data_IF_158232219233
#
_entry.id   IF_158232219233
#
_cell.length_a   1.000
_cell.length_b   1.000
_cell.length_c   1.000
_cell.angle_alpha   90.00
_cell.angle_beta   90.00
_cell.angle_gamma   90.00
#
_symmetry.space_group_name_H-M   'P 1'
#
loop_
_entity.id
_entity.type
_entity.pdbx_description
1 polymer ?
#
# COMPACT_ATOMS: atom_id res chain seq x y z
N UNK A 1 46.59 22.65 51.85
CA UNK A 1 46.49 22.63 50.27
C UNK A 1 45.98 21.82 49.51
N UNK A 2 44.08 22.31 49.29
CA UNK A 2 43.50 21.10 48.72
C UNK A 2 43.27 21.57 47.12
N UNK A 3 44.06 21.14 46.31
CA UNK A 3 43.61 21.01 44.83
C UNK A 3 42.35 20.78 44.70
N UNK A 4 41.38 21.49 43.96
CA UNK A 4 40.09 20.88 43.47
C UNK A 4 40.44 21.07 41.89
N UNK A 5 40.20 19.60 41.25
CA UNK A 5 40.05 19.64 39.64
C UNK A 5 38.84 19.40 39.24
N UNK A 6 38.69 20.82 38.43
CA UNK A 6 37.18 20.75 38.04
C UNK A 6 37.59 19.83 36.46
N UNK A 7 36.70 18.91 36.51
CA UNK A 7 36.09 17.81 35.16
C UNK A 7 35.22 19.05 34.10
N UNK A 8 35.23 19.17 33.41
CA UNK A 8 34.59 19.94 32.23
C UNK A 8 34.24 18.82 31.31
N UNK A 9 32.62 18.46 31.48
CA UNK A 9 32.00 18.22 30.66
C UNK A 9 31.53 18.30 29.17
N UNK A 10 32.06 17.84 28.42
CA UNK A 10 31.99 18.49 27.10
C UNK A 10 30.84 17.74 26.22
N UNK A 11 29.74 18.37 26.37
CA UNK A 11 28.04 17.69 25.92
C UNK A 11 29.09 18.35 24.06
N UNK A 12 28.81 16.39 23.61
CA UNK A 12 28.86 16.94 22.34
C UNK A 12 27.37 16.77 21.78
N UNK A 13 27.11 18.04 20.71
CA UNK A 13 25.59 18.03 20.21
C UNK A 13 25.82 17.29 19.25
N UNK A 14 25.44 15.83 19.00
CA UNK A 14 24.46 15.19 17.74
C UNK A 14 23.80 16.04 17.08
N UNK A 15 24.22 16.94 16.35
CA UNK A 15 23.27 17.20 15.10
C UNK A 15 22.53 16.32 13.83
N UNK A 16 21.16 16.26 14.48
CA UNK A 16 19.74 15.44 13.98
C UNK A 16 19.99 16.29 12.19
N UNK A 17 20.85 15.65 11.72
CA UNK A 17 21.03 16.02 9.93
C UNK A 17 19.50 15.37 9.33
N UNK A 18 18.45 16.08 9.27
CA UNK A 18 16.57 15.99 8.53
C UNK A 18 16.90 15.51 7.33
N UNK A 19 16.51 14.35 7.55
CA UNK A 19 16.79 13.90 5.80
C UNK A 19 15.76 14.67 4.81
N UNK A 20 16.39 14.79 3.47
CA UNK A 20 15.31 15.83 3.05
C UNK A 20 14.14 15.34 2.67
N UNK A 21 12.66 16.38 3.38
CA UNK A 21 11.66 15.82 2.70
C UNK A 21 11.06 15.38 0.86
N UNK A 22 10.71 14.74 1.07
CA UNK A 22 11.11 13.83 -0.76
C UNK A 22 9.65 14.85 -1.09
N UNK A 23 9.83 15.64 -2.20
CA UNK A 23 8.84 16.80 -2.86
C UNK A 23 7.48 15.52 -2.98
N UNK A 24 6.52 16.19 -2.29
CA UNK A 24 5.18 15.40 -2.95
C UNK A 24 4.82 15.74 -3.92
N UNK A 25 4.18 14.59 -4.54
CA UNK A 25 3.93 14.92 -6.16
C UNK A 25 2.46 15.45 -6.23
N UNK A 26 2.20 16.68 -6.77
CA UNK A 26 1.46 17.17 -6.40
C UNK A 26 0.53 16.46 -7.79
N UNK A 27 -0.65 16.19 -8.04
CA UNK A 27 -1.66 15.56 -8.57
C UNK A 27 -2.28 16.29 -9.49
N UNK A 28 -2.59 17.29 -8.65
CA UNK A 28 -3.62 18.77 -9.68
C UNK A 28 -2.76 18.71 -10.51
N UNK A 29 -1.48 18.89 -10.71
CA UNK A 29 -0.45 19.22 -11.88
C UNK A 29 -0.18 18.47 -12.95
N UNK A 30 0.08 17.21 -12.04
CA UNK A 30 0.52 15.97 -13.39
C UNK A 30 -0.54 14.94 -13.11
N UNK A 31 0.27 13.73 -14.65
CA UNK A 31 -0.69 12.82 -14.21
C UNK A 31 -0.71 11.55 -13.49
N UNK A 32 -1.14 11.68 -12.68
CA UNK A 32 -0.44 10.63 -11.05
C UNK A 32 -1.26 9.43 -11.54
N UNK A 33 -0.65 8.00 -11.49
CA UNK A 33 -1.79 6.91 -11.66
C UNK A 33 -1.21 6.20 -10.20
N UNK A 34 -2.19 5.28 -9.25
CA UNK A 34 -1.72 4.66 -8.46
C UNK A 34 -1.96 3.09 -8.64
N UNK A 35 -0.72 2.32 -8.80
CA UNK A 35 -0.51 0.79 -8.86
C UNK A 35 -0.89 0.41 -7.73
N UNK A 36 -1.89 -0.56 -7.51
CA UNK A 36 -2.09 -1.21 -6.55
C UNK A 36 -1.80 -3.20 -6.19
N UNK A 37 -1.68 -3.70 -4.91
CA UNK A 37 -0.90 -4.55 -5.14
C UNK A 37 -2.10 -5.61 -4.31
N UNK A 38 -3.20 -6.53 -3.94
CA UNK A 38 -3.63 -7.08 -3.36
C UNK A 38 -3.03 -8.33 -2.85
N UNK A 39 -3.33 -9.11 -1.52
CA UNK A 39 -3.29 -10.37 -0.99
C UNK A 39 -1.63 -10.57 -0.61
N UNK A 40 -1.01 -9.66 -0.96
CA UNK A 40 0.39 -9.60 0.01
C UNK A 40 0.45 -9.73 1.43
N UNK A 41 1.60 -9.84 1.96
CA UNK A 41 2.90 -9.64 1.06
C UNK A 41 3.60 -11.14 1.21
N UNK A 42 3.82 -11.59 -0.34
CA UNK A 42 4.56 -13.05 -0.71
C UNK A 42 5.99 -13.08 -1.33
N UNK A 43 5.71 -14.09 -1.44
CA UNK A 43 7.09 -14.61 -2.07
C UNK A 43 7.76 -13.44 -2.95
N UNK A 44 6.75 -13.40 -4.03
CA UNK A 44 6.80 -12.51 -5.47
C UNK A 44 7.04 -10.62 -4.75
N UNK A 45 6.84 -10.61 -3.45
CA UNK A 45 6.91 -8.69 -3.27
C UNK A 45 7.80 -8.35 -3.00
N UNK A 46 9.23 -8.65 -2.49
CA UNK A 46 10.62 -8.53 -2.46
C UNK A 46 11.19 -8.10 -3.82
N UNK A 47 11.27 -8.80 -4.92
CA UNK A 47 11.22 -9.03 -6.18
C UNK A 47 10.07 -7.56 -6.70
N UNK A 48 9.01 -7.33 -6.43
CA UNK A 48 8.11 -6.45 -6.96
C UNK A 48 8.75 -5.33 -6.43
N UNK A 49 9.16 -4.61 -4.94
CA UNK A 49 9.58 -4.03 -4.34
C UNK A 49 11.06 -3.18 -4.82
N UNK A 50 12.12 -4.07 -5.19
CA UNK A 50 13.34 -4.19 -6.17
C UNK A 50 12.97 -3.16 -7.56
N UNK A 51 11.68 -4.08 -7.91
CA UNK A 51 11.19 -3.22 -9.27
C UNK A 51 10.72 -1.48 -9.26
N UNK A 52 10.40 -0.79 -8.18
CA UNK A 52 9.34 -0.36 -7.59
C UNK A 52 10.63 0.63 -7.53
N UNK A 53 11.36 0.17 -6.37
CA UNK A 53 12.87 1.26 -6.18
C UNK A 53 14.03 1.84 -7.49
N UNK A 54 13.85 0.72 -8.19
CA UNK A 54 14.43 1.14 -9.37
C UNK A 54 14.52 2.30 -10.19
N UNK A 55 13.21 2.13 -10.49
CA UNK A 55 12.15 3.23 -11.39
C UNK A 55 11.39 4.53 -10.54
N UNK A 56 12.13 4.31 -8.93
CA UNK A 56 11.39 5.36 -8.36
C UNK A 56 9.83 5.52 -8.42
N UNK A 57 9.26 4.35 -8.12
CA UNK A 57 7.61 4.18 -8.54
C UNK A 57 7.20 4.09 -6.98
N UNK A 58 6.19 4.67 -6.14
CA UNK A 58 5.36 4.38 -5.55
C UNK A 58 4.13 3.97 -5.69
N UNK A 59 3.53 2.74 -4.35
CA UNK A 59 2.28 1.65 -4.92
C UNK A 59 1.75 1.62 -3.40
N UNK A 60 0.36 1.05 -3.30
CA UNK A 60 -0.07 0.99 -2.44
C UNK A 60 -0.51 -0.62 -2.31
N UNK A 61 -0.44 -1.49 -1.45
CA UNK A 61 -0.52 -2.36 -0.96
C UNK A 61 -1.14 -2.80 0.01
N UNK A 62 -2.76 -3.58 -0.43
CA UNK A 62 -3.61 -4.47 0.59
C UNK A 62 -3.21 -5.65 1.36
N UNK A 63 -3.05 -5.71 2.18
CA UNK A 63 -2.55 -6.85 2.89
C UNK A 63 -3.11 -7.21 4.08
N UNK A 64 -3.05 -9.22 3.53
CA UNK A 64 -4.07 -9.93 4.33
C UNK A 64 -3.22 -10.57 5.51
N UNK A 65 -4.09 -10.41 6.59
CA UNK A 65 -3.06 -10.39 7.81
C UNK A 65 -2.88 -11.95 8.15
N UNK A 66 -3.45 -12.67 7.37
CA UNK A 66 -2.85 -14.16 7.72
C UNK A 66 -1.23 -14.04 7.21
N UNK A 67 -0.84 -13.52 5.59
CA UNK A 67 -0.22 -13.31 5.15
C UNK A 67 1.56 -12.33 5.67
N UNK A 68 0.73 -11.23 6.49
CA UNK A 68 1.55 -10.40 7.70
C UNK A 68 1.74 -11.20 8.39
N UNK A 69 1.64 -12.17 9.36
CA UNK A 69 1.85 -12.90 10.36
C UNK A 69 3.33 -13.67 9.74
N UNK A 70 3.08 -14.41 8.36
CA UNK A 70 4.22 -15.40 7.82
C UNK A 70 5.16 -14.29 7.26
N UNK A 71 5.06 -13.20 6.93
CA UNK A 71 5.96 -12.34 6.26
C UNK A 71 6.28 -10.85 6.87
N UNK A 72 5.90 -10.93 8.05
CA UNK A 72 6.63 -9.55 9.01
C UNK A 72 7.17 -8.36 8.13
N UNK A 73 8.79 -9.09 7.95
CA UNK A 73 9.34 -8.24 7.51
C UNK A 73 9.38 -7.71 6.34
N UNK A 74 8.54 -8.09 5.54
CA UNK A 74 8.47 -7.80 3.96
C UNK A 74 7.43 -6.78 3.93
N UNK A 75 6.15 -6.65 5.03
CA UNK A 75 5.59 -5.46 5.43
C UNK A 75 6.30 -4.11 5.84
N UNK A 76 6.80 -4.69 6.82
CA UNK A 76 8.05 -3.89 7.01
C UNK A 76 8.87 -2.91 6.22
N UNK A 77 9.49 -3.87 5.38
CA UNK A 77 10.31 -3.08 4.04
C UNK A 77 9.69 -2.61 3.16
N UNK A 78 7.97 -3.09 2.94
CA UNK A 78 7.05 -2.43 1.92
C UNK A 78 7.36 -1.01 2.58
N UNK A 79 6.76 -0.76 3.84
CA UNK A 79 6.64 0.78 4.27
C UNK A 79 7.30 1.45 4.46
N UNK A 80 9.07 1.06 4.69
CA UNK A 80 10.37 1.54 4.69
C UNK A 80 10.61 2.08 3.53
N UNK A 81 10.02 1.78 2.25
CA UNK A 81 10.05 2.03 1.39
C UNK A 81 9.67 3.17 0.23
N UNK A 82 8.46 3.58 1.61
CA UNK A 82 7.60 4.42 1.04
C UNK A 82 6.23 4.26 0.47
N UNK A 83 6.31 2.87 0.30
CA UNK A 83 4.77 2.37 -0.09
C UNK A 83 3.58 2.62 0.58
N UNK A 84 1.99 2.80 0.82
CA UNK A 84 1.10 2.92 1.09
C UNK A 84 0.62 1.43 1.58
N UNK A 85 0.48 1.09 3.02
CA UNK A 85 -0.42 0.12 3.46
C UNK A 85 -1.95 0.05 3.79
N UNK A 86 -2.70 -0.86 3.19
CA UNK A 86 -3.78 -0.94 3.69
C UNK A 86 -5.11 -2.46 4.29
N UNK A 87 -5.40 -2.22 4.63
CA UNK A 87 -5.93 -3.58 5.05
C UNK A 87 -6.72 -4.45 4.15
N UNK A 88 -6.77 -5.70 4.19
CA UNK A 88 -7.53 -6.75 3.01
C UNK A 88 -8.16 -8.18 3.69
N UNK A 89 -8.40 -7.56 5.15
CA UNK A 89 -8.78 -8.44 6.05
C UNK A 89 -7.68 -9.68 6.62
N UNK A 90 -8.48 -10.82 7.02
CA UNK A 90 -7.57 -11.31 8.21
C UNK A 90 -7.10 -12.92 7.15
N UNK A 91 -8.70 -13.54 6.68
CA UNK A 91 -8.48 -14.60 6.12
C UNK A 91 -8.71 -14.31 4.78
N UNK A 92 -9.00 -13.06 4.17
CA UNK A 92 -9.41 -13.07 2.77
C UNK A 92 -11.16 -13.44 2.65
N UNK A 93 -11.61 -13.50 3.69
CA UNK A 93 -13.22 -14.03 3.74
C UNK A 93 -14.01 -12.78 2.88
N UNK A 94 -14.92 -13.91 1.94
CA UNK A 94 -16.23 -12.53 1.34
C UNK A 94 -17.05 -12.17 2.10
N UNK A 95 -16.96 -10.94 2.76
CA UNK A 95 -17.22 -10.08 3.93
C UNK A 95 -19.31 -10.05 4.06
N UNK A 96 -19.63 -9.60 3.01
CA UNK A 96 -21.00 -10.15 2.87
C UNK A 96 -21.61 -11.07 3.03
N UNK A 97 -20.90 -12.30 3.29
CA UNK A 97 -21.36 -13.53 3.98
C UNK A 97 -21.18 -13.89 4.94
N UNK A 98 -20.67 -12.94 5.58
CA UNK A 98 -20.20 -13.54 7.37
C UNK A 98 -21.27 -12.41 8.17
N UNK A 99 -21.08 -12.87 9.06
CA UNK A 99 -22.46 -11.78 10.37
C UNK A 99 -21.08 -10.96 10.71
N UNK A 100 -21.97 -9.32 11.50
CA UNK A 100 -20.98 -8.06 11.71
C UNK A 100 -20.13 -8.56 12.51
N UNK A 101 -20.40 -9.71 13.84
CA UNK A 101 -18.92 -9.69 14.71
C UNK A 101 -17.68 -10.17 13.97
N UNK A 102 -18.55 -10.69 12.56
CA UNK A 102 -16.90 -12.19 12.02
C UNK A 102 -16.24 -10.62 11.31
N UNK A 103 -17.11 -10.18 10.81
CA UNK A 103 -16.40 -9.29 9.75
C UNK A 103 -15.79 -8.06 10.63
N UNK A 104 -16.15 -7.80 11.92
CA UNK A 104 -15.21 -6.57 12.23
C UNK A 104 -13.85 -7.60 13.01
N UNK A 105 -14.03 -8.72 13.21
CA UNK A 105 -12.71 -9.54 13.40
C UNK A 105 -11.70 -9.62 12.62
N UNK A 106 -12.46 -10.03 10.94
CA UNK A 106 -11.35 -9.89 10.34
C UNK A 106 -10.74 -8.50 9.91
N UNK A 107 -11.40 -7.58 10.09
CA UNK A 107 -11.00 -6.54 9.99
C UNK A 107 -10.42 -5.80 11.10
N UNK A 108 -10.31 -5.56 12.34
CA UNK A 108 -9.51 -5.04 13.29
C UNK A 108 -8.20 -6.06 14.03
N UNK A 109 -8.59 -7.17 13.42
CA UNK A 109 -7.14 -8.50 13.75
C UNK A 109 -6.30 -7.90 12.97
N UNK A 110 -6.59 -7.91 11.64
CA UNK A 110 -5.66 -7.03 10.46
C UNK A 110 -5.45 -5.78 10.76
N UNK A 111 -5.70 -5.17 11.48
CA UNK A 111 -5.22 -3.90 11.80
C UNK A 111 -4.27 -4.18 12.94
N UNK A 112 -4.22 -4.56 13.66
CA UNK A 112 -3.66 -4.62 15.23
C UNK A 112 -2.29 -5.69 14.37
N UNK A 113 -2.49 -6.87 13.71
CA UNK A 113 -0.97 -7.40 12.98
C UNK A 113 -0.76 -6.80 12.22
N UNK A 114 -1.10 -5.64 11.17
CA UNK A 114 -0.38 -5.05 10.28
C UNK A 114 0.67 -3.92 11.31
N UNK A 115 -0.07 -3.54 12.17
CA UNK A 115 0.63 -2.21 13.06
C UNK A 115 1.70 -2.77 14.19
N UNK A 116 1.16 -4.45 14.89
CA UNK A 116 2.82 -4.94 15.20
C UNK A 116 4.19 -4.53 14.62
N UNK A 117 3.71 -5.74 13.32
CA UNK A 117 4.69 -5.67 12.13
C UNK A 117 5.46 -4.64 11.84
N UNK A 118 4.61 -3.23 11.67
CA UNK A 118 5.27 -2.45 11.28
C UNK A 118 4.75 -0.63 11.83
N UNK A 119 4.53 -0.69 12.98
CA UNK A 119 4.11 0.11 13.78
C UNK A 119 2.99 1.21 12.93
N UNK A 120 2.68 0.73 11.88
CA UNK A 120 1.47 1.24 10.72
C UNK A 120 -0.12 0.90 11.64
N UNK A 121 -1.08 1.77 12.19
CA UNK A 121 -2.29 1.36 11.85
C UNK A 121 -2.97 1.83 10.57
N UNK A 122 -3.27 0.90 9.42
CA UNK A 122 -4.00 1.15 8.37
C UNK A 122 -5.17 2.06 8.35
N UNK A 123 -5.28 3.11 7.45
CA UNK A 123 -6.64 3.95 7.10
C UNK A 123 -7.33 3.55 6.07
N UNK A 124 -6.99 2.49 4.97
CA UNK A 124 -7.37 1.72 4.16
C UNK A 124 -7.71 0.55 4.13
N UNK A 125 -8.69 0.13 3.57
CA UNK A 125 -9.33 -1.12 3.42
C UNK A 125 -9.85 -1.37 1.94
N UNK A 126 -9.62 -2.13 1.51
CA UNK A 126 -10.28 -3.30 0.14
C UNK A 126 -11.06 -4.34 0.80
N UNK A 127 -12.45 -4.29 0.41
CA UNK A 127 -12.59 -5.76 0.99
C UNK A 127 -12.24 -6.85 -0.69
N UNK A 128 -12.18 -8.10 0.10
CA UNK A 128 -11.56 -9.01 -0.57
C UNK A 128 -12.80 -9.43 -2.30
N UNK A 129 -12.41 -9.55 -3.14
CA UNK A 129 -13.47 -9.74 -4.80
C UNK A 129 -14.07 -8.19 -4.73
N UNK A 130 -13.94 -7.15 -3.90
CA UNK A 130 -14.73 -6.17 -4.20
C UNK A 130 -15.75 -6.52 -3.68
N UNK A 131 -16.35 -7.18 -2.62
CA UNK A 131 -17.44 -7.74 -2.63
C UNK A 131 -17.82 -6.82 -1.02
N UNK A 132 -18.60 -6.05 -0.76
CA UNK A 132 -18.99 -4.87 -0.48
C UNK A 132 -20.27 -4.76 -0.38
N UNK A 133 -21.10 -3.94 0.93
CA UNK A 133 -22.21 -3.05 1.11
C UNK A 133 -22.34 -2.26 1.85
N UNK A 134 -23.73 -1.53 1.71
CA UNK A 134 -23.37 -0.63 3.16
C UNK A 134 -23.09 -0.83 4.59
N UNK A 135 -23.50 -2.21 4.85
CA UNK A 135 -22.92 -2.72 5.78
C UNK A 135 -21.91 -2.61 6.24
N UNK A 136 -21.50 -3.63 5.15
CA UNK A 136 -19.52 -3.95 5.58
C UNK A 136 -19.09 -2.39 5.50
N UNK A 137 -19.30 -1.48 4.82
CA UNK A 137 -18.89 0.27 4.23
C UNK A 137 -19.26 0.63 5.83
N UNK A 138 -20.36 0.59 6.93
CA UNK A 138 -20.63 0.86 7.51
C UNK A 138 -19.49 0.29 9.03
N UNK A 139 -19.24 -0.93 8.81
CA UNK A 139 -18.89 -1.85 10.23
C UNK A 139 -16.77 -1.23 9.48
N UNK A 140 -16.61 -0.87 8.71
CA UNK A 140 -15.28 -0.38 8.07
C UNK A 140 -15.15 1.06 9.03
N UNK A 141 -15.90 1.79 8.79
CA UNK A 141 -16.21 2.96 9.12
C UNK A 141 -15.74 3.09 11.15
N UNK A 142 -16.51 2.13 11.22
CA UNK A 142 -16.70 2.06 13.15
C UNK A 142 -14.92 1.29 13.60
N UNK A 143 -13.94 0.94 12.55
CA UNK A 143 -12.51 1.06 13.01
C UNK A 143 -11.54 1.81 12.11
N UNK A 144 -12.23 3.15 11.51
CA UNK A 144 -11.22 3.82 11.45
C UNK A 144 -10.93 4.18 10.02
N UNK A 145 -11.53 3.66 9.01
CA UNK A 145 -11.10 2.80 7.89
C UNK A 145 -11.92 3.45 6.97
N UNK A 146 -11.48 3.83 5.54
CA UNK A 146 -11.92 4.07 3.98
C UNK A 146 -11.72 2.74 3.00
N UNK A 147 -12.46 2.30 2.42
CA UNK A 147 -12.90 1.81 1.75
C UNK A 147 -12.26 2.15 0.19
N UNK A 148 -11.00 1.02 -0.42
CA UNK A 148 -10.61 1.63 -1.50
C UNK A 148 -10.85 0.63 -2.69
N UNK A 149 -11.77 1.09 -3.75
CA UNK A 149 -12.20 -0.28 -4.76
C UNK A 149 -10.81 0.28 -5.41
N UNK A 150 -11.12 0.41 -6.82
CA UNK A 150 -10.47 0.62 -8.12
C UNK A 150 -11.01 1.11 -8.94
N UNK A 151 -10.40 1.97 -10.35
CA UNK A 151 -10.59 1.86 -11.45
C UNK A 151 -10.72 0.84 -12.78
N UNK A 152 -10.00 -0.47 -12.29
CA UNK A 152 -9.72 -0.71 -13.16
C UNK A 152 -8.80 -2.27 -12.45
N UNK A 153 -9.27 -3.20 -13.11
CA UNK A 153 -8.45 -4.59 -13.20
C UNK A 153 -8.13 -5.03 -14.02
N UNK A 154 -6.99 -5.73 -13.89
CA UNK A 154 -5.99 -6.57 -14.74
C UNK A 154 -6.34 -8.10 -14.86
N UNK A 155 -7.19 -8.61 -13.76
CA UNK A 155 -7.76 -9.80 -14.00
C UNK A 155 -6.20 -10.93 -14.19
N UNK A 156 -5.01 -9.75 -13.43
CA UNK A 156 -3.95 -11.02 -13.84
C UNK A 156 -3.94 -12.31 -13.10
N UNK A 157 -4.44 -12.38 -11.76
CA UNK A 157 -4.83 -13.83 -11.63
C UNK A 157 -5.28 -14.88 -12.55
N UNK A 158 -6.10 -14.24 -13.08
CA UNK A 158 -7.07 -15.22 -14.16
C UNK A 158 -5.52 -15.45 -15.46
N UNK A 159 -5.51 -14.15 -15.99
CA UNK A 159 -4.57 -14.05 -16.92
C UNK A 159 -2.96 -14.61 -17.49
N UNK A 160 -2.78 -14.69 -15.75
CA UNK A 160 -1.16 -15.39 -15.40
C UNK A 160 0.04 -15.24 -16.82
N UNK A 161 -0.06 -14.85 -17.72
CA UNK A 161 0.49 -13.85 -18.71
C UNK A 161 1.34 -13.04 -18.54
N UNK A 162 2.55 -12.09 -18.50
CA UNK A 162 3.20 -11.30 -18.14
C UNK A 162 3.09 -10.17 -19.34
N UNK A 163 2.96 -10.36 -20.39
CA UNK A 163 2.63 -9.73 -21.83
C UNK A 163 1.12 -9.24 -21.41
N UNK A 164 0.28 -10.43 -21.69
CA UNK A 164 -1.34 -9.42 -21.62
C UNK A 164 -1.23 -8.65 -20.61
N UNK A 165 -0.86 -9.07 -19.45
CA UNK A 165 -1.00 -8.39 -18.17
C UNK A 165 -0.22 -6.72 -18.16
N UNK A 166 0.89 -6.87 -18.65
CA UNK A 166 1.61 -5.55 -19.46
C UNK A 166 0.42 -4.98 -20.03
N UNK A 167 0.13 -5.43 -21.08
CA UNK A 167 -1.17 -4.84 -21.88
C UNK A 167 -2.61 -4.58 -21.22
N UNK A 168 -2.75 -5.46 -20.51
CA UNK A 168 -3.72 -4.74 -19.72
C UNK A 168 -3.63 -3.34 -19.13
N UNK A 169 -2.79 -3.25 -18.21
CA UNK A 169 -2.11 -2.35 -17.32
C UNK A 169 -1.60 -0.66 -18.29
N UNK A 170 -1.39 -0.73 -19.29
CA UNK A 170 -1.44 -0.20 -20.23
C UNK A 170 -2.72 0.49 -20.87
N UNK A 171 -3.37 -0.46 -21.18
CA UNK A 171 -4.83 0.31 -21.68
C UNK A 171 -6.13 1.01 -20.75
N UNK A 172 -5.64 0.48 -19.16
CA UNK A 172 -6.37 0.50 -18.41
C UNK A 172 -5.75 2.24 -17.39
N UNK A 173 -4.41 2.22 -17.92
CA UNK A 173 -3.82 3.70 -17.55
C UNK A 173 -4.36 4.75 -17.89
N UNK A 174 -5.21 5.42 -16.73
CA UNK A 174 -5.72 6.60 -17.40
C UNK A 174 -4.86 7.97 -16.49
N UNK A 175 -5.29 8.91 -15.94
CA UNK A 175 -5.08 10.37 -15.48
C UNK A 175 -6.04 10.00 -14.02
N UNK A 176 -5.26 10.18 -13.10
CA UNK A 176 -5.96 9.58 -11.48
C UNK A 176 -6.70 8.57 -11.34
N UNK A 177 -6.37 7.38 -11.77
CA UNK A 177 -6.42 5.85 -11.85
C UNK A 177 -6.38 5.32 -11.03
N UNK A 178 -7.06 4.12 -10.69
CA UNK A 178 -6.39 2.84 -9.77
C UNK A 178 -6.55 1.64 -10.54
N UNK A 179 -5.07 1.17 -10.53
CA UNK A 179 -5.10 -0.25 -10.99
C UNK A 179 -5.23 -1.15 -10.27
N UNK A 180 -6.03 -2.19 -9.86
CA UNK A 180 -6.05 -3.28 -9.42
C UNK A 180 -5.10 -4.63 -9.99
N UNK A 181 -3.87 -5.19 -9.00
CA UNK A 181 -3.01 -6.28 -9.41
C UNK A 181 -2.82 -7.01 -8.08
N UNK A 182 -2.23 -8.20 -8.27
CA UNK A 182 -1.54 -8.84 -7.48
C UNK A 182 -0.16 -9.04 -7.07
N UNK A 183 0.39 -9.07 -6.15
CA UNK A 183 1.82 -9.40 -5.57
C UNK A 183 2.30 -10.84 -5.50
N UNK A 184 1.05 -11.28 -5.53
CA UNK A 184 1.35 -13.03 -5.38
C UNK A 184 1.26 -13.89 -6.59
N UNK A 185 0.84 -13.32 -7.68
CA UNK A 185 0.86 -13.53 -9.21
C UNK A 185 2.09 -13.17 -10.10
N UNK A 186 2.68 -14.49 -9.81
CA UNK A 186 4.45 -14.57 -10.60
C UNK A 186 4.27 -14.22 -11.98
N UNK A 187 3.52 -13.88 -12.56
CA UNK A 187 3.38 -13.12 -13.90
C UNK A 187 3.31 -11.51 -14.04
N UNK A 188 2.48 -11.19 -12.73
CA UNK A 188 2.52 -9.55 -12.39
C UNK A 188 3.72 -8.90 -12.24
N UNK A 189 4.39 -9.66 -11.12
CA UNK A 189 6.11 -9.69 -10.59
C UNK A 189 6.94 -9.23 -12.14
N UNK A 190 6.58 -10.73 -12.79
CA UNK A 190 7.84 -10.61 -14.19
C UNK A 190 7.31 -9.31 -15.00
N UNK A 191 6.20 -8.94 -15.65
CA UNK A 191 5.88 -8.15 -16.27
C UNK A 191 6.08 -6.46 -15.61
N UNK A 192 5.78 -6.31 -14.19
CA UNK A 192 6.44 -5.05 -13.65
C UNK A 192 7.81 -4.20 -14.54
N UNK A 193 8.31 -4.58 -14.59
CA UNK A 193 9.97 -3.46 -14.92
C UNK A 193 9.83 -3.06 -15.76
N UNK A 194 8.85 -3.29 -17.14
CA UNK A 194 8.34 -3.28 -18.28
C UNK A 194 7.06 -2.24 -18.45
N UNK A 195 6.08 -2.46 -17.44
CA UNK A 195 5.17 -1.51 -17.05
C UNK A 195 5.27 -0.48 -17.03
N UNK A 196 6.67 -0.66 -15.64
CA UNK A 196 7.35 0.25 -14.66
C UNK A 196 7.49 1.98 -16.33
N UNK A 197 8.60 0.90 -16.66
CA UNK A 197 9.54 1.87 -17.59
C UNK A 197 8.15 2.60 -18.79
N UNK A 198 7.24 1.98 -19.30
CA UNK A 198 6.55 1.99 -20.35
C UNK A 198 5.40 3.31 -19.96
N UNK A 199 5.15 3.44 -18.62
CA UNK A 199 3.99 4.49 -18.00
C UNK A 199 4.73 5.23 -17.56
N UNK A 200 6.34 5.46 -17.38
CA UNK A 200 6.75 6.73 -17.05
C UNK A 200 7.16 7.12 -18.30
N UNK A 201 7.30 6.52 -19.49
CA UNK A 201 7.38 7.28 -20.62
C UNK A 201 6.35 7.60 -21.11
N UNK A 202 5.03 7.26 -20.67
CA UNK A 202 3.60 7.99 -20.68
C UNK A 202 3.62 8.94 -20.23
N UNK A 203 4.71 9.32 -19.28
CA UNK A 203 4.31 10.82 -18.64
C UNK A 203 3.56 10.00 -17.09
N UNK A 204 3.10 9.35 -16.76
CA UNK A 204 2.77 8.64 -15.54
C UNK A 204 4.05 9.04 -14.12
N UNK A 205 3.54 9.78 -13.08
CA UNK A 205 3.88 9.65 -12.19
C UNK A 205 2.62 8.87 -11.08
N UNK A 206 3.89 7.53 -10.78
CA UNK A 206 3.38 6.00 -9.56
C UNK A 206 3.34 6.51 -8.33
N UNK A 207 2.01 6.83 -7.76
CA UNK A 207 2.44 7.39 -6.42
C UNK A 207 1.64 5.97 -6.07
N UNK A 208 1.31 6.65 -4.45
CA UNK A 208 0.12 5.62 -3.22
C UNK A 208 -1.02 6.14 -3.52
N UNK A 209 -2.15 5.65 -2.95
CA UNK A 209 -3.63 5.73 -3.25
C UNK A 209 -3.85 7.44 -2.44
N UNK A 210 -2.93 7.51 -0.94
CA UNK A 210 -3.22 8.80 -0.39
C UNK A 210 -2.73 9.96 -1.50
N UNK A 211 -1.58 9.81 -1.87
CA UNK A 211 -1.00 10.95 -2.29
C UNK A 211 -1.83 11.43 -3.62
N UNK A 212 -2.41 10.00 -4.46
CA UNK A 212 -3.47 10.17 -5.01
C UNK A 212 -4.86 10.63 -4.98
N UNK A 213 -4.58 10.92 -3.35
CA UNK A 213 -6.27 11.90 -2.96
C UNK A 213 -5.74 12.89 -1.94
N UNK A 214 -4.72 13.48 -3.29
CA UNK A 214 -4.18 15.27 -2.81
C UNK A 214 -3.56 15.34 -1.53
N UNK A 215 -3.91 14.20 -0.41
CA UNK A 215 -3.29 14.67 0.90
C UNK A 215 -3.83 14.95 1.62
N UNK A 216 -5.62 14.76 1.73
CA UNK A 216 -7.07 14.92 1.83
C UNK A 216 -6.82 13.65 3.21
N UNK A 217 -6.09 12.16 2.88
CA UNK A 217 -5.93 11.12 3.94
C UNK A 217 -7.49 10.10 2.84
N UNK A 218 -7.34 9.03 3.03
CA UNK A 218 -9.03 8.86 3.14
C UNK A 218 -10.03 8.65 4.40
N UNK A 219 -10.97 9.69 4.26
CA UNK A 219 -11.99 9.77 5.13
C UNK A 219 -12.66 8.25 5.20
N UNK A 220 -12.87 7.71 6.64
CA UNK A 220 -13.34 6.51 7.46
C UNK A 220 -15.16 6.86 6.74
N UNK A 221 -15.39 5.59 6.40
CA UNK A 221 -16.36 5.48 5.89
C UNK A 221 -17.19 5.91 4.60
N UNK A 222 -16.11 6.61 3.87
CA UNK A 222 -16.20 6.62 2.54
C UNK A 222 -15.81 5.50 1.21
N UNK A 223 -16.35 5.36 0.34
CA UNK A 223 -16.18 4.56 -0.55
C UNK A 223 -14.87 5.76 -1.75
N UNK A 224 -13.59 4.96 -2.05
CA UNK A 224 -12.94 5.43 -3.45
C UNK A 224 -13.12 4.98 -4.48
N UNK A 225 -13.17 4.96 -5.87
CA UNK A 225 -12.72 4.78 -6.72
C UNK A 225 -13.99 3.30 -7.64
#
# INVERSE_FOLDING_TARGET
>A
MVIHALLAASLAMTSLTSLPAQATVDCARVKCLALTFDDGPGAGTPTLLKALKKEGAKATFFLVGKQVEKHAAIARKTLAQGHAIGNHTYSHARLPSLLDDEILDEIKTTQEIIEDATGLRPKMFRPPYGATDDRVLGLADQTDLAQILWTGTTLDWSLRDAKKIKAAVLRLAKRDGVILMHDTVPATVKAMPGILKELKKRGYHLVTVPTLLRGKGPASGVSYF
#
